data_IF_535407953207
#
_entry.id   IF_535407953207
#
_cell.length_a   1.000
_cell.length_b   1.000
_cell.length_c   1.000
_cell.angle_alpha   90.00
_cell.angle_beta   90.00
_cell.angle_gamma   90.00
#
_symmetry.space_group_name_H-M   'P 1'
#
loop_
_entity.id
_entity.type
_entity.pdbx_description
1 polymer ?
#
# COMPACT_ATOMS: atom_id res chain seq x y z
N UNK A 1 -28.55 40.80 13.04
CA UNK A 1 -28.05 40.69 14.43
C UNK A 1 -27.65 38.89 14.64
N UNK A 2 -28.65 37.86 14.60
CA UNK A 2 -28.61 36.36 14.31
C UNK A 2 -27.58 35.53 13.41
N UNK A 3 -27.54 36.62 12.06
CA UNK A 3 -26.79 36.21 10.86
C UNK A 3 -24.93 35.97 11.46
N UNK A 4 -24.50 37.26 12.62
CA UNK A 4 -23.66 37.63 12.95
C UNK A 4 -23.25 36.66 13.96
N UNK A 5 -24.06 36.33 14.64
CA UNK A 5 -23.50 34.88 15.46
C UNK A 5 -23.23 33.58 14.78
N UNK A 6 -24.44 33.40 13.90
CA UNK A 6 -23.96 32.00 12.63
C UNK A 6 -22.90 31.94 12.39
N UNK A 7 -22.33 33.20 11.60
CA UNK A 7 -20.92 33.63 10.86
C UNK A 7 -19.64 33.40 12.22
N UNK A 8 -19.86 33.86 13.53
CA UNK A 8 -18.66 33.27 14.41
C UNK A 8 -18.42 31.81 14.97
N UNK A 9 -19.84 31.15 14.93
CA UNK A 9 -20.08 29.82 15.20
C UNK A 9 -19.41 29.02 14.27
N UNK A 10 -19.34 29.52 12.59
CA UNK A 10 -19.02 28.89 11.84
C UNK A 10 -17.30 28.82 11.55
N UNK A 11 -17.16 30.25 12.15
CA UNK A 11 -15.41 29.97 11.80
C UNK A 11 -15.21 29.09 13.61
N UNK A 12 -15.54 29.15 14.29
CA UNK A 12 -15.06 28.52 15.54
C UNK A 12 -15.06 27.15 15.48
N UNK A 13 -16.12 26.51 14.36
CA UNK A 13 -15.81 24.97 13.80
C UNK A 13 -14.70 24.75 12.96
N UNK A 14 -15.04 25.91 12.05
CA UNK A 14 -13.28 25.71 11.34
C UNK A 14 -11.80 25.48 11.74
N UNK A 15 -12.16 26.47 13.01
CA UNK A 15 -10.88 26.55 13.69
C UNK A 15 -10.44 24.81 14.65
N UNK A 16 -11.48 24.00 14.96
CA UNK A 16 -11.29 22.83 15.46
C UNK A 16 -11.34 22.13 14.73
N UNK A 17 -11.33 22.26 13.36
CA UNK A 17 -11.09 20.78 12.46
C UNK A 17 -9.33 21.44 11.96
N UNK A 18 -8.82 22.76 12.46
CA UNK A 18 -7.70 22.95 12.26
C UNK A 18 -6.44 22.49 13.43
N UNK A 19 -7.04 21.85 14.66
CA UNK A 19 -6.48 21.79 15.92
C UNK A 19 -6.02 20.05 16.23
N UNK A 20 -6.74 19.28 14.68
CA UNK A 20 -6.51 17.68 14.65
C UNK A 20 -5.11 17.87 13.78
N UNK A 21 -3.66 16.94 14.93
CA UNK A 21 -2.51 16.58 14.36
C UNK A 21 -2.62 16.31 13.63
N UNK A 22 -1.73 16.62 12.44
CA UNK A 22 -1.43 16.38 11.41
C UNK A 22 -0.80 14.77 11.38
N UNK A 23 0.07 14.73 12.35
CA UNK A 23 0.60 13.20 12.66
C UNK A 23 -0.30 12.12 12.40
N UNK A 24 -1.34 12.06 12.65
CA UNK A 24 -2.27 11.31 13.14
C UNK A 24 -2.82 10.86 11.71
N UNK A 25 -3.27 12.46 11.07
CA UNK A 25 -3.88 12.27 9.16
C UNK A 25 -3.26 11.58 8.70
N UNK A 26 -1.71 12.10 8.62
CA UNK A 26 -0.87 11.11 7.31
C UNK A 26 -0.65 10.28 8.06
N UNK A 27 -0.83 9.58 9.15
CA UNK A 27 -0.49 8.15 9.45
C UNK A 27 -1.05 7.24 8.99
N UNK A 28 -2.53 7.71 9.36
CA UNK A 28 -3.62 6.84 8.77
C UNK A 28 -3.90 6.77 7.44
N UNK A 29 -3.62 8.06 7.06
CA UNK A 29 -3.53 8.18 5.08
C UNK A 29 -2.96 7.70 4.78
N UNK A 30 -1.52 7.13 5.45
CA UNK A 30 -0.59 6.27 4.64
C UNK A 30 -0.76 4.81 4.91
N UNK A 31 -1.21 4.20 5.96
CA UNK A 31 -2.07 2.99 5.70
C UNK A 31 -3.14 2.59 5.00
N UNK A 32 -4.03 3.65 4.61
CA UNK A 32 -4.95 3.31 4.25
C UNK A 32 -4.65 3.20 2.62
N UNK A 33 -3.43 4.04 2.05
CA UNK A 33 -3.21 4.34 0.94
C UNK A 33 -2.40 2.77 0.68
N UNK A 34 -1.31 2.36 1.56
CA UNK A 34 -0.82 1.24 1.43
C UNK A 34 -1.85 -0.13 1.28
N UNK A 35 -3.18 0.17 1.73
CA UNK A 35 -3.57 -0.91 2.22
C UNK A 35 -4.77 -1.14 0.69
N UNK A 36 -4.69 -0.24 0.17
CA UNK A 36 -5.77 0.40 -0.97
C UNK A 36 -4.56 -0.31 -1.86
N UNK A 37 -3.50 -0.18 -2.08
CA UNK A 37 -2.53 -0.33 -3.10
C UNK A 37 -2.36 -2.14 -3.28
N UNK A 38 -2.27 -2.82 -2.26
CA UNK A 38 -2.26 -3.68 -1.96
C UNK A 38 -2.91 -5.03 -2.20
N UNK A 39 -4.39 -4.01 -1.88
CA UNK A 39 -5.60 -4.84 -2.32
C UNK A 39 -5.64 -4.73 -4.04
N UNK A 40 -5.37 -3.71 -4.58
CA UNK A 40 -5.11 -3.52 -6.46
C UNK A 40 -4.22 -4.53 -6.61
N UNK A 41 -2.94 -4.58 -6.37
CA UNK A 41 -1.62 -5.93 -6.75
C UNK A 41 -2.23 -7.02 -6.05
N UNK A 42 -3.05 -7.69 -5.11
CA UNK A 42 -3.63 -8.76 -4.90
C UNK A 42 -4.31 -9.16 -5.47
N UNK A 43 -5.68 -8.63 -6.91
CA UNK A 43 -5.85 -8.17 -8.52
C UNK A 43 -5.38 -8.89 -9.53
N UNK A 44 -4.23 -8.22 -9.44
CA UNK A 44 -2.96 -7.91 -10.32
C UNK A 44 -2.51 -9.38 -10.29
N UNK A 45 -2.24 -10.01 -8.96
CA UNK A 45 -0.65 -11.20 -8.85
C UNK A 45 -1.79 -11.90 -9.01
N UNK A 46 -2.86 -12.31 -8.68
CA UNK A 46 -4.17 -13.53 -8.92
C UNK A 46 -4.09 -13.58 -10.67
N UNK A 47 -4.31 -12.58 -11.52
CA UNK A 47 -4.69 -12.46 -12.80
C UNK A 47 -3.57 -12.78 -13.34
N UNK A 48 -2.32 -12.63 -13.17
CA UNK A 48 -0.88 -13.16 -13.83
C UNK A 48 -0.81 -14.23 -12.95
N UNK A 49 -0.55 -14.70 -11.72
CA UNK A 49 -0.76 -16.01 -11.71
C UNK A 49 -1.43 -17.09 -12.75
N UNK A 50 -2.83 -16.79 -12.93
CA UNK A 50 -3.23 -17.87 -14.00
C UNK A 50 -3.11 -17.28 -15.36
N UNK A 51 -2.65 -16.33 -15.77
CA UNK A 51 -1.98 -16.39 -17.08
C UNK A 51 -0.24 -16.81 -17.08
N UNK A 52 0.43 -17.33 -15.96
CA UNK A 52 1.59 -17.82 -15.57
C UNK A 52 1.18 -19.25 -15.85
N UNK A 53 0.50 -20.22 -15.54
CA UNK A 53 0.05 -21.41 -15.33
C UNK A 53 -0.54 -21.21 -16.95
N UNK A 54 -1.44 -20.24 -17.64
CA UNK A 54 -2.04 -20.62 -18.63
C UNK A 54 -0.96 -20.95 -19.92
N UNK A 55 -0.35 -19.68 -19.95
CA UNK A 55 1.02 -19.43 -21.13
C UNK A 55 2.43 -19.20 -21.23
N UNK A 56 2.94 -19.68 -19.39
CA UNK A 56 4.09 -19.33 -19.20
C UNK A 56 4.72 -18.02 -18.72
N UNK A 57 3.73 -17.14 -19.09
CA UNK A 57 4.06 -15.64 -18.64
C UNK A 57 4.82 -15.66 -17.27
N UNK A 58 5.72 -16.10 -17.05
CA UNK A 58 6.55 -15.23 -15.56
C UNK A 58 6.54 -14.56 -15.52
N UNK A 59 7.07 -13.70 -16.56
CA UNK A 59 7.80 -12.12 -16.73
C UNK A 59 6.80 -10.97 -15.86
N UNK A 60 5.68 -11.55 -16.43
CA UNK A 60 4.68 -10.42 -15.70
C UNK A 60 4.18 -10.56 -14.43
N UNK A 61 4.06 -12.03 -13.83
CA UNK A 61 4.52 -12.16 -12.27
C UNK A 61 5.03 -11.41 -11.10
N UNK A 62 6.55 -11.88 -11.75
CA UNK A 62 7.40 -11.23 -11.07
C UNK A 62 7.42 -9.80 -11.05
N UNK A 63 7.06 -9.50 -11.96
CA UNK A 63 6.96 -7.85 -12.23
C UNK A 63 5.97 -7.79 -10.62
N UNK A 64 4.49 -7.79 -11.32
CA UNK A 64 3.68 -7.72 -9.95
C UNK A 64 4.54 -7.89 -8.84
N UNK A 65 4.79 -9.02 -8.39
CA UNK A 65 5.53 -9.41 -7.19
C UNK A 65 6.65 -8.16 -6.63
N UNK A 66 7.64 -7.79 -7.40
CA UNK A 66 8.20 -6.65 -7.35
C UNK A 66 7.89 -5.39 -6.63
N UNK A 67 6.73 -5.54 -7.73
CA UNK A 67 5.80 -3.68 -7.36
C UNK A 67 5.01 -3.93 -6.04
N UNK A 68 4.56 -5.06 -5.63
CA UNK A 68 3.99 -5.45 -4.42
C UNK A 68 5.16 -5.53 -3.30
N UNK A 69 6.16 -5.91 -3.30
CA UNK A 69 7.81 -5.65 -2.26
C UNK A 69 8.39 -3.63 -2.11
N UNK A 70 8.09 -3.65 -3.67
CA UNK A 70 8.77 -1.88 -3.43
C UNK A 70 7.76 -0.79 -2.52
N UNK A 71 6.09 -1.84 -2.76
CA UNK A 71 5.29 -0.40 -2.49
C UNK A 71 5.47 -0.79 -0.58
N UNK A 72 5.87 -1.99 -0.26
CA UNK A 72 5.71 -2.37 0.95
C UNK A 72 6.76 -2.09 1.93
N UNK A 73 8.35 -1.81 0.80
CA UNK A 73 9.55 -1.10 1.59
C UNK A 73 8.99 -0.14 1.71
N UNK A 74 8.33 1.16 0.74
CA UNK A 74 7.99 2.34 0.97
C UNK A 74 7.53 2.76 2.53
N UNK A 75 6.44 1.40 2.47
CA UNK A 75 5.70 1.74 3.55
C UNK A 75 6.02 1.78 4.93
N UNK A 76 7.03 0.74 5.09
CA UNK A 76 7.89 0.18 6.28
C UNK A 76 9.05 1.34 6.56
N UNK A 77 9.22 2.16 5.42
CA UNK A 77 10.71 3.55 5.73
C UNK A 77 9.56 4.90 6.52
N UNK A 78 7.93 4.30 6.11
CA UNK A 78 7.07 5.71 6.93
C UNK A 78 6.68 5.43 8.19
N UNK A 79 6.51 3.95 8.39
CA UNK A 79 5.79 3.30 9.50
C UNK A 79 6.62 3.42 10.72
N UNK A 80 7.61 3.35 10.47
CA UNK A 80 8.52 3.14 11.88
C UNK A 80 8.59 1.46 11.68
N UNK A 81 8.18 0.68 13.63
CA UNK A 81 8.34 -0.82 13.94
C UNK A 81 7.13 -1.10 13.46
N UNK A 82 7.31 -2.00 12.78
CA UNK A 82 5.97 -3.26 12.21
C UNK A 82 6.41 -4.34 11.89
N UNK A 83 7.32 -4.98 13.39
CA UNK A 83 7.20 -6.47 12.89
C UNK A 83 6.48 -7.65 11.97
N UNK A 84 5.32 -7.54 12.49
CA UNK A 84 4.16 -8.03 11.26
C UNK A 84 4.49 -7.93 10.09
N UNK A 85 4.79 -6.64 9.64
CA UNK A 85 4.55 -5.87 7.91
C UNK A 85 5.75 -6.86 7.59
N UNK A 86 7.37 -6.57 8.52
CA UNK A 86 8.35 -7.13 7.94
C UNK A 86 8.53 -8.67 7.33
N UNK A 87 7.97 -9.50 8.87
CA UNK A 87 7.48 -10.91 8.09
C UNK A 87 7.07 -11.16 6.94
N UNK A 88 5.78 -10.36 6.62
CA UNK A 88 5.27 -10.26 4.98
C UNK A 88 6.11 -9.82 4.26
N UNK A 89 6.99 -9.29 4.04
CA UNK A 89 8.26 -8.39 3.21
C UNK A 89 8.90 -9.36 3.07
N UNK A 90 8.99 -9.93 4.04
CA UNK A 90 10.59 -11.37 3.61
C UNK A 90 9.70 -12.26 3.31
N UNK A 91 8.28 -12.75 3.28
CA UNK A 91 7.82 -14.08 2.50
C UNK A 91 7.68 -13.63 0.90
N UNK A 92 7.26 -11.91 0.99
CA UNK A 92 6.94 -11.74 -0.32
C UNK A 92 8.35 -11.42 -1.02
N UNK A 93 9.27 -11.04 -0.74
CA UNK A 93 10.52 -11.00 -1.01
C UNK A 93 11.06 -13.09 -1.91
N UNK A 94 10.73 -13.78 -0.70
CA UNK A 94 10.75 -15.02 -0.90
C UNK A 94 9.86 -15.46 -2.37
N UNK A 95 8.69 -15.36 -2.02
CA UNK A 95 8.00 -15.83 -3.44
C UNK A 95 8.73 -14.92 -4.39
N UNK A 96 9.22 -13.92 -4.42
CA UNK A 96 9.71 -12.85 -5.67
C UNK A 96 11.40 -13.93 -6.32
N UNK A 97 12.05 -14.22 -5.37
CA UNK A 97 13.02 -14.88 -5.55
C UNK A 97 12.91 -16.44 -6.20
N UNK A 98 11.41 -17.18 -6.17
CA UNK A 98 10.95 -18.02 -6.53
C UNK A 98 10.85 -17.84 -7.93
N UNK A 99 10.13 -17.10 -8.02
CA UNK A 99 9.42 -16.54 -9.21
C UNK A 99 10.22 -15.93 -10.63
N UNK A 100 11.60 -15.51 -9.77
CA UNK A 100 12.83 -15.39 -10.59
C UNK A 100 13.66 -16.25 -11.08
N UNK A 101 13.83 -17.41 -10.41
CA UNK A 101 14.42 -18.66 -10.29
C UNK A 101 13.91 -19.56 -11.39
N UNK A 102 12.48 -19.26 -11.37
CA UNK A 102 11.59 -19.97 -12.59
C UNK A 102 11.85 -19.30 -13.80
N UNK A 103 12.23 -17.94 -13.86
CA UNK A 103 12.29 -17.52 -15.12
C UNK A 103 13.59 -17.48 -15.60
N UNK A 104 14.98 -17.46 -14.44
CA UNK A 104 15.79 -18.41 -15.24
C UNK A 104 15.97 -19.85 -15.64
N UNK A 105 15.16 -20.56 -14.92
CA UNK A 105 15.23 -21.72 -15.64
C UNK A 105 14.56 -21.90 -16.91
N UNK A 106 13.71 -21.18 -17.88
CA UNK A 106 12.51 -21.26 -18.23
C UNK A 106 13.35 -21.12 -19.56
N UNK A 107 15.23 -20.41 -19.25
CA UNK A 107 15.18 -19.85 -20.52
C UNK A 107 16.86 -20.77 -20.22
#
# INVERSE_FOLDING_TARGET
>A
MVIRNWQVALITVAMSFALIPSAWAAGGLARRTYNNKMALIAVLREGARQRAVETGDLETLCLILGIGLDVTDRYLDQAGDAGELRQRRQRMQADLNTCLQGLQGSH
#
